data_IF_684983133332
#
_entry.id   IF_684983133332
#
_cell.length_a   1.000
_cell.length_b   1.000
_cell.length_c   1.000
_cell.angle_alpha   90.00
_cell.angle_beta   90.00
_cell.angle_gamma   90.00
#
_symmetry.space_group_name_H-M   'P 1'
#
loop_
_entity.id
_entity.type
_entity.pdbx_description
1 polymer ?
#
# COMPACT_ATOMS: atom_id res chain seq x y z
N UNK A 1 -44.91 -59.17 39.85
CA UNK A 1 -45.59 -58.36 40.45
C UNK A 1 -45.67 -57.33 39.07
N UNK A 2 -46.61 -57.50 37.69
CA UNK A 2 -47.62 -57.07 37.79
C UNK A 2 -48.39 -55.88 38.35
N UNK A 3 -48.95 -54.92 37.78
CA UNK A 3 -49.51 -54.68 36.69
C UNK A 3 -49.23 -52.94 35.99
N UNK A 4 -48.64 -52.47 35.02
CA UNK A 4 -49.91 -51.94 33.67
C UNK A 4 -50.37 -50.74 34.36
N UNK A 5 -50.31 -49.46 33.88
CA UNK A 5 -51.13 -49.98 32.23
C UNK A 5 -51.00 -47.77 31.62
N UNK A 6 -50.16 -47.83 30.26
CA UNK A 6 -50.40 -47.70 29.15
C UNK A 6 -51.52 -46.36 29.07
N UNK A 7 -51.71 -45.42 28.15
CA UNK A 7 -50.81 -45.26 26.55
C UNK A 7 -50.38 -44.07 25.73
N UNK A 8 -50.10 -44.02 24.63
CA UNK A 8 -50.46 -43.50 23.11
C UNK A 8 -50.16 -42.37 22.97
N UNK A 9 -49.10 -41.30 22.67
CA UNK A 9 -49.40 -41.02 21.52
C UNK A 9 -49.99 -39.62 20.62
N UNK A 10 -49.50 -38.64 20.16
CA UNK A 10 -49.90 -37.84 19.10
C UNK A 10 -48.57 -36.93 18.18
N UNK A 11 -48.14 -37.13 17.36
CA UNK A 11 -47.99 -36.04 16.44
C UNK A 11 -49.11 -35.42 15.98
N UNK A 12 -48.72 -34.11 15.98
CA UNK A 12 -49.96 -33.14 15.18
C UNK A 12 -48.87 -32.08 14.70
N UNK A 13 -49.33 -31.48 13.55
CA UNK A 13 -48.94 -30.17 12.89
C UNK A 13 -49.50 -29.21 13.20
N UNK A 14 -49.32 -27.79 12.62
CA UNK A 14 -50.10 -26.67 12.46
C UNK A 14 -49.80 -25.30 13.85
N UNK A 15 -49.19 -24.12 13.47
CA UNK A 15 -50.38 -23.29 12.57
C UNK A 15 -48.83 -22.35 11.89
N UNK A 16 -48.35 -21.58 10.80
CA UNK A 16 -48.32 -20.54 10.78
C UNK A 16 -49.21 -19.69 10.66
N UNK A 17 -48.68 -18.80 12.00
CA UNK A 17 -49.63 -17.35 11.66
C UNK A 17 -48.99 -16.57 10.72
N UNK A 18 -49.55 -16.22 9.48
CA UNK A 18 -49.75 -14.75 9.02
C UNK A 18 -50.44 -13.73 9.62
N UNK A 19 -49.21 -13.37 10.16
CA UNK A 19 -49.71 -11.59 10.74
C UNK A 19 -49.29 -11.00 9.26
N UNK A 20 -50.62 -10.93 8.87
CA UNK A 20 -50.80 -9.69 7.97
C UNK A 20 -50.63 -8.18 8.63
N UNK A 21 -49.32 -7.80 8.91
CA UNK A 21 -49.09 -6.52 9.42
C UNK A 21 -49.01 -5.31 7.86
N UNK A 22 -50.60 -4.51 7.55
CA UNK A 22 -50.87 -4.03 7.27
C UNK A 22 -49.57 -2.32 7.51
N UNK A 23 -49.24 -1.68 6.10
CA UNK A 23 -48.51 -0.92 6.16
C UNK A 23 -49.15 0.24 6.08
N UNK A 24 -49.00 0.89 7.10
CA UNK A 24 -49.63 2.26 7.31
C UNK A 24 -49.44 3.21 6.26
N UNK A 25 -50.90 3.94 5.46
CA UNK A 25 -50.42 4.81 4.13
C UNK A 25 -49.99 6.02 4.82
N UNK A 26 -48.47 6.60 4.25
CA UNK A 26 -47.87 7.65 4.49
C UNK A 26 -48.73 8.76 3.61
N UNK A 27 -49.66 9.69 5.01
CA UNK A 27 -50.00 10.78 4.65
C UNK A 27 -48.66 11.55 4.34
N UNK A 28 -48.44 12.42 2.94
CA UNK A 28 -47.94 13.43 3.12
C UNK A 28 -47.92 14.57 3.38
N UNK A 29 -47.43 14.56 4.94
CA UNK A 29 -47.61 16.26 5.44
C UNK A 29 -46.32 16.87 5.22
N UNK A 30 -46.65 17.82 4.48
CA UNK A 30 -45.44 19.17 3.79
C UNK A 30 -44.77 19.83 4.91
N UNK A 31 -43.76 19.51 5.60
CA UNK A 31 -42.87 20.37 6.66
C UNK A 31 -41.66 20.78 5.61
N UNK A 32 -42.08 21.84 5.07
CA UNK A 32 -40.83 22.56 4.98
C UNK A 32 -39.74 22.70 5.48
N UNK A 33 -38.59 21.80 5.36
CA UNK A 33 -37.55 21.52 6.20
C UNK A 33 -36.32 23.00 5.46
N UNK A 34 -35.95 24.25 6.71
CA UNK A 34 -35.28 25.25 5.71
C UNK A 34 -33.84 24.83 5.39
N UNK A 35 -33.83 25.13 4.21
CA UNK A 35 -32.21 24.52 3.43
C UNK A 35 -31.12 25.30 4.47
N UNK A 36 -29.98 24.46 4.94
CA UNK A 36 -28.81 24.84 5.70
C UNK A 36 -27.64 25.36 5.04
N UNK A 37 -27.39 26.18 4.77
CA UNK A 37 -26.55 26.99 3.74
C UNK A 37 -25.00 25.52 3.37
N UNK A 38 -25.00 25.14 2.09
CA UNK A 38 -23.78 24.63 1.58
C UNK A 38 -22.60 25.26 1.91
N UNK A 39 -21.67 24.62 3.02
CA UNK A 39 -20.38 24.71 3.32
C UNK A 39 -19.87 24.44 2.04
N UNK A 40 -19.35 25.28 1.12
CA UNK A 40 -17.99 24.82 0.14
C UNK A 40 -17.03 24.76 0.78
N UNK A 41 -16.25 23.35 1.48
CA UNK A 41 -14.81 23.43 1.66
C UNK A 41 -13.79 23.31 -0.02
N UNK A 42 -12.97 24.37 0.21
CA UNK A 42 -11.97 24.10 -1.15
C UNK A 42 -10.75 23.30 -0.91
N UNK A 43 -10.85 22.76 -1.66
CA UNK A 43 -9.14 21.75 -1.86
C UNK A 43 -8.28 22.31 -1.92
N UNK A 44 -7.26 22.59 -1.46
CA UNK A 44 -5.81 23.30 -2.17
C UNK A 44 -5.38 22.36 -3.27
N UNK A 45 -5.07 22.78 -4.00
CA UNK A 45 -3.84 22.07 -5.65
C UNK A 45 -3.39 20.86 -4.58
N UNK A 46 -3.50 19.74 -5.64
CA UNK A 46 -2.49 18.61 -4.54
C UNK A 46 -0.91 19.21 -5.44
N UNK A 47 0.24 18.66 -4.48
CA UNK A 47 1.35 18.82 -5.18
C UNK A 47 1.34 17.70 -6.41
N UNK A 48 2.37 17.55 -7.65
CA UNK A 48 2.52 16.97 -8.62
C UNK A 48 3.08 16.02 -7.70
N UNK A 49 2.70 14.98 -8.43
CA UNK A 49 2.85 13.43 -8.13
C UNK A 49 4.06 13.10 -8.60
N UNK A 50 5.24 12.98 -7.65
CA UNK A 50 6.36 12.21 -7.99
C UNK A 50 6.03 11.10 -7.93
N UNK A 51 7.12 10.66 -9.14
CA UNK A 51 7.75 9.35 -9.71
C UNK A 51 7.41 8.63 -8.62
N UNK A 52 7.08 7.30 -9.03
CA UNK A 52 7.09 6.08 -7.94
C UNK A 52 8.62 6.24 -8.38
N UNK A 53 9.15 6.14 -7.10
CA UNK A 53 10.53 5.11 -7.09
C UNK A 53 10.80 3.71 -7.47
N UNK A 54 11.65 3.08 -8.24
CA UNK A 54 11.75 1.46 -8.70
C UNK A 54 12.62 1.27 -8.08
N UNK A 55 12.83 -0.37 -7.72
CA UNK A 55 13.79 -0.80 -7.13
C UNK A 55 13.88 -2.22 -7.57
N UNK A 56 14.71 -2.39 -7.84
CA UNK A 56 14.89 -4.33 -9.13
C UNK A 56 16.07 -4.39 -7.99
N UNK A 57 15.99 -5.55 -7.75
CA UNK A 57 16.65 -6.49 -6.37
C UNK A 57 17.84 -7.32 -7.25
N UNK A 58 19.29 -7.55 -7.36
CA UNK A 58 19.77 -8.08 -8.10
C UNK A 58 21.11 -9.11 -7.01
N UNK A 59 20.31 -10.27 -6.90
CA UNK A 59 21.19 -11.14 -5.37
C UNK A 59 20.78 -12.71 -5.96
N UNK A 60 21.62 -13.52 -5.75
CA UNK A 60 21.78 -15.08 -5.98
C UNK A 60 21.71 -16.12 -4.26
N UNK A 61 21.25 -14.77 -3.43
CA UNK A 61 20.72 -15.57 -1.80
C UNK A 61 19.25 -15.26 -1.87
N UNK A 62 18.93 -16.71 -1.39
CA UNK A 62 17.71 -16.92 -1.05
C UNK A 62 17.02 -15.86 0.11
N UNK A 63 17.95 -15.78 1.78
CA UNK A 63 17.34 -15.05 2.33
C UNK A 63 17.13 -13.84 1.91
N UNK A 64 18.05 -12.94 1.27
CA UNK A 64 17.89 -11.75 0.52
C UNK A 64 16.10 -11.70 -0.32
N UNK A 65 16.09 -12.50 -1.24
CA UNK A 65 15.15 -12.61 -1.97
C UNK A 65 13.84 -12.73 -1.12
N UNK A 66 13.63 -13.55 0.25
CA UNK A 66 12.34 -13.90 1.51
C UNK A 66 12.71 -12.47 1.69
N UNK A 67 13.30 -11.74 2.66
CA UNK A 67 13.18 -10.27 2.69
C UNK A 67 12.56 -9.39 2.04
N UNK A 68 13.10 -9.44 0.58
CA UNK A 68 12.46 -8.45 0.04
C UNK A 68 11.30 -8.84 -0.45
N UNK A 69 10.54 -9.68 -0.68
CA UNK A 69 9.05 -10.17 -1.15
C UNK A 69 8.18 -9.90 0.05
N UNK A 70 8.80 -10.49 1.31
CA UNK A 70 7.93 -9.83 2.73
C UNK A 70 7.89 -8.54 2.91
N UNK A 71 8.81 -7.61 2.38
CA UNK A 71 8.52 -5.93 2.12
C UNK A 71 8.24 -5.48 1.25
N UNK A 72 7.70 -6.18 0.23
CA UNK A 72 6.97 -5.54 -0.94
C UNK A 72 7.28 -5.78 -2.37
N UNK A 73 8.78 -5.56 -1.96
CA UNK A 73 9.97 -5.94 -3.75
C UNK A 73 9.94 -7.15 -4.22
N UNK A 74 9.13 -7.35 -5.28
CA UNK A 74 8.69 -8.79 -6.45
C UNK A 74 10.25 -8.26 -7.67
N UNK A 75 10.40 -7.35 -7.91
CA UNK A 75 11.04 -7.44 -9.09
C UNK A 75 12.86 -7.55 -9.02
N UNK A 76 13.07 -8.75 -9.66
CA UNK A 76 14.27 -9.67 -9.25
C UNK A 76 15.69 -9.68 -10.36
N UNK A 77 16.19 -9.60 -10.88
CA UNK A 77 17.15 -9.21 -11.91
C UNK A 77 18.19 -10.51 -11.37
N UNK A 78 18.36 -11.81 -13.11
CA UNK A 78 19.07 -13.27 -12.74
C UNK A 78 19.89 -13.12 -14.19
N UNK A 79 20.83 -13.31 -13.66
CA UNK A 79 21.71 -13.93 -14.69
C UNK A 79 21.48 -15.31 -15.33
N UNK A 80 20.78 -16.05 -14.68
CA UNK A 80 20.38 -17.28 -15.14
C UNK A 80 18.88 -17.74 -15.11
N UNK A 81 18.30 -18.47 -16.14
CA UNK A 81 16.63 -18.82 -15.50
C UNK A 81 16.50 -19.70 -14.71
N UNK A 82 17.57 -21.04 -14.64
CA UNK A 82 17.26 -22.14 -13.22
C UNK A 82 16.94 -21.29 -11.61
N UNK A 83 17.55 -20.26 -11.60
CA UNK A 83 17.63 -19.77 -10.44
C UNK A 83 16.21 -18.69 -10.33
N UNK A 84 15.53 -18.13 -11.51
CA UNK A 84 14.19 -18.00 -11.59
C UNK A 84 13.36 -18.53 -11.43
N UNK A 85 13.21 -19.59 -12.43
CA UNK A 85 12.40 -20.76 -11.67
C UNK A 85 12.01 -21.46 -10.35
N UNK A 86 13.62 -21.77 -9.70
CA UNK A 86 13.29 -21.74 -8.68
C UNK A 86 12.05 -20.93 -7.62
N UNK A 87 12.69 -20.12 -7.59
CA UNK A 87 12.29 -18.67 -6.78
C UNK A 87 10.46 -18.37 -7.28
N UNK A 88 10.75 -18.27 -8.70
CA UNK A 88 9.11 -18.14 -8.82
C UNK A 88 8.22 -19.91 -8.34
N UNK A 89 8.88 -20.25 -8.61
CA UNK A 89 7.80 -21.92 -7.46
C UNK A 89 7.49 -21.69 -6.25
N UNK A 90 8.43 -20.73 -5.26
CA UNK A 90 8.29 -20.33 -3.59
C UNK A 90 7.18 -19.00 -4.03
N UNK A 91 7.64 -18.05 -4.72
CA UNK A 91 7.12 -16.61 -4.29
C UNK A 91 6.65 -16.20 -5.28
N UNK A 92 5.39 -15.45 -5.74
CA UNK A 92 4.88 -14.29 -6.68
C UNK A 92 6.44 -12.90 -6.63
N UNK A 93 7.12 -13.67 -7.67
CA UNK A 93 7.83 -12.54 -8.60
C UNK A 93 7.74 -12.51 -9.61
N UNK A 94 8.56 -11.14 -10.07
CA UNK A 94 8.78 -10.24 -11.66
C UNK A 94 10.57 -10.49 -11.83
N UNK A 95 10.42 -11.68 -12.68
CA UNK A 95 12.32 -11.53 -12.78
C UNK A 95 12.36 -10.94 -14.25
N UNK A 96 13.62 -10.64 -14.41
CA UNK A 96 13.79 -9.87 -15.30
C UNK A 96 15.48 -10.45 -15.68
N UNK A 97 16.17 -10.89 -16.84
CA UNK A 97 17.07 -11.73 -17.78
C UNK A 97 18.00 -10.63 -17.96
N UNK A 98 19.22 -10.92 -17.49
CA UNK A 98 20.34 -9.77 -18.31
C UNK A 98 21.03 -10.89 -19.17
N UNK A 99 20.80 -10.36 -20.70
CA UNK A 99 21.84 -10.83 -21.48
C UNK A 99 22.55 -10.14 -22.35
N UNK A 100 23.82 -10.16 -22.40
CA UNK A 100 24.48 -9.07 -22.21
C UNK A 100 24.55 -7.40 -21.76
N UNK A 101 24.00 -6.58 -22.45
CA UNK A 101 23.91 -5.02 -21.85
C UNK A 101 22.68 -4.85 -21.87
N UNK A 102 21.82 -5.86 -22.55
CA UNK A 102 20.34 -6.15 -22.24
C UNK A 102 19.51 -6.74 -21.26
N UNK A 103 18.27 -6.11 -20.98
CA UNK A 103 17.46 -6.84 -19.78
C UNK A 103 16.15 -7.11 -20.36
N UNK A 104 15.83 -8.29 -20.30
CA UNK A 104 14.30 -9.01 -20.81
C UNK A 104 13.36 -9.38 -19.68
N UNK A 105 11.93 -9.13 -20.17
CA UNK A 105 11.10 -9.81 -18.99
C UNK A 105 11.04 -11.43 -19.72
N UNK A 106 9.86 -12.30 -18.89
CA UNK A 106 9.73 -13.61 -18.88
C UNK A 106 8.82 -13.73 -20.48
N UNK A 107 8.51 -12.75 -21.35
CA UNK A 107 7.55 -12.82 -22.49
C UNK A 107 9.30 -12.53 -23.31
N UNK A 108 10.34 -12.42 -23.27
CA UNK A 108 11.22 -12.19 -24.33
C UNK A 108 11.23 -10.42 -24.44
N UNK A 109 10.44 -9.42 -24.33
CA UNK A 109 10.74 -8.06 -24.20
C UNK A 109 11.46 -7.50 -23.77
N UNK A 110 12.52 -6.19 -24.98
CA UNK A 110 13.37 -5.99 -23.95
C UNK A 110 12.78 -4.41 -23.03
N UNK A 111 13.12 -4.63 -22.03
CA UNK A 111 13.06 -3.73 -20.72
C UNK A 111 14.00 -2.77 -20.41
N UNK A 112 14.90 -3.07 -20.53
CA UNK A 112 15.73 -1.90 -20.42
C UNK A 112 17.12 -2.02 -20.87
N UNK A 113 18.27 -1.13 -21.30
CA UNK A 113 19.50 -1.66 -21.57
C UNK A 113 20.56 -1.18 -20.45
N UNK A 114 21.69 -1.63 -20.39
CA UNK A 114 22.91 -1.84 -19.57
C UNK A 114 23.61 -0.95 -20.19
N UNK A 115 23.96 0.64 -19.91
CA UNK A 115 24.44 1.37 -19.96
C UNK A 115 26.08 0.90 -18.56
N UNK A 116 27.76 0.54 -19.02
CA UNK A 116 28.63 0.22 -18.36
C UNK A 116 29.80 1.28 -18.69
N UNK A 117 29.98 1.98 -17.09
CA UNK A 117 30.28 3.20 -17.64
C UNK A 117 31.53 3.16 -16.74
N UNK A 118 32.85 3.89 -17.23
CA UNK A 118 34.06 3.58 -16.34
C UNK A 118 34.81 5.27 -16.24
N UNK A 119 34.19 6.20 -16.81
CA UNK A 119 34.80 7.52 -17.38
C UNK A 119 33.53 8.63 -16.99
N UNK A 120 32.95 9.55 -17.01
CA UNK A 120 32.30 10.95 -16.52
C UNK A 120 32.37 11.16 -18.18
N UNK A 121 33.34 11.23 -19.21
CA UNK A 121 32.88 11.24 -20.77
C UNK A 121 32.48 10.49 -21.08
N UNK A 122 32.19 8.75 -21.05
CA UNK A 122 31.21 8.07 -21.43
C UNK A 122 29.80 8.30 -20.99
N UNK A 123 29.44 8.74 -19.67
CA UNK A 123 28.37 9.06 -19.54
C UNK A 123 27.44 10.19 -20.17
N UNK A 124 28.69 11.20 -21.13
CA UNK A 124 27.83 12.48 -22.02
C UNK A 124 27.55 11.30 -22.66
N UNK A 125 28.33 10.40 -23.37
CA UNK A 125 27.62 9.67 -24.73
C UNK A 125 26.99 9.04 -24.47
N UNK A 126 26.33 8.90 -23.65
CA UNK A 126 25.02 8.40 -23.23
C UNK A 126 23.82 8.56 -24.20
N UNK A 127 23.45 8.71 -25.27
CA UNK A 127 22.38 9.42 -25.92
C UNK A 127 21.07 8.82 -25.26
N UNK A 128 20.27 9.07 -24.75
CA UNK A 128 19.43 8.46 -24.19
C UNK A 128 17.89 8.59 -24.72
N UNK A 129 18.11 9.35 -26.69
CA UNK A 129 17.11 9.04 -27.42
C UNK A 129 16.99 8.14 -28.08
N UNK A 130 17.86 7.12 -28.23
CA UNK A 130 18.62 5.86 -29.23
C UNK A 130 17.77 4.91 -28.66
N UNK A 131 17.52 4.96 -27.66
CA UNK A 131 16.99 3.62 -27.26
C UNK A 131 15.69 2.87 -27.33
N UNK A 132 15.77 2.07 -28.06
CA UNK A 132 13.81 1.25 -27.84
C UNK A 132 13.20 1.20 -26.74
N UNK A 133 13.89 0.91 -25.98
CA UNK A 133 13.22 0.81 -24.64
C UNK A 133 13.43 2.03 -23.62
N UNK A 134 12.18 2.12 -22.93
CA UNK A 134 12.19 3.22 -21.93
C UNK A 134 13.00 3.15 -20.35
N UNK A 135 13.68 2.44 -20.21
CA UNK A 135 14.48 2.30 -19.17
C UNK A 135 15.81 2.20 -19.51
N UNK A 136 16.64 2.35 -18.59
CA UNK A 136 18.61 2.65 -18.79
C UNK A 136 19.18 2.59 -17.28
N UNK A 137 19.41 0.97 -17.45
CA UNK A 137 20.93 1.15 -16.06
C UNK A 137 21.91 1.18 -16.03
N UNK A 138 22.69 2.24 -15.33
CA UNK A 138 24.02 2.41 -15.46
C UNK A 138 24.92 1.47 -14.31
N UNK A 139 25.74 1.03 -14.78
CA UNK A 139 26.48 0.62 -14.19
C UNK A 139 28.28 0.11 -13.84
N UNK A 140 28.27 1.03 -12.96
CA UNK A 140 30.38 1.19 -13.01
C UNK A 140 30.75 0.09 -12.61
N UNK A 141 31.89 0.24 -13.60
CA UNK A 141 32.85 -1.03 -13.78
C UNK A 141 33.99 -0.70 -12.76
N UNK A 142 34.72 -1.63 -12.28
CA UNK A 142 36.42 -1.34 -11.42
C UNK A 142 35.85 -0.52 -10.27
N UNK A 143 37.31 -0.84 -9.71
CA UNK A 143 37.59 0.11 -7.98
C UNK A 143 38.01 1.85 -8.12
N UNK A 144 37.32 2.48 -9.49
CA UNK A 144 37.27 3.77 -9.45
C UNK A 144 36.62 4.61 -8.84
N UNK A 145 37.27 5.36 -8.38
CA UNK A 145 36.38 6.78 -8.07
C UNK A 145 35.24 6.87 -8.64
N UNK A 146 33.96 6.70 -7.44
CA UNK A 146 32.58 7.25 -7.50
C UNK A 146 32.04 8.15 -8.39
N UNK A 147 31.53 8.21 -9.51
CA UNK A 147 31.21 9.24 -10.24
C UNK A 147 29.73 9.95 -9.07
N UNK A 148 29.89 11.14 -8.43
CA UNK A 148 28.63 11.22 -8.07
C UNK A 148 27.64 11.29 -8.78
N UNK A 149 26.69 11.23 -7.82
CA UNK A 149 25.42 11.03 -9.01
C UNK A 149 24.38 11.97 -9.31
N UNK A 150 24.88 13.35 -8.51
CA UNK A 150 24.55 14.59 -8.81
C UNK A 150 25.17 14.48 -10.58
N UNK A 151 26.07 14.03 -11.13
CA UNK A 151 26.19 14.17 -12.34
C UNK A 151 25.56 12.93 -13.12
N UNK A 152 25.17 11.79 -13.28
CA UNK A 152 24.14 10.99 -13.32
C UNK A 152 22.83 11.96 -13.74
N UNK A 153 22.39 12.10 -12.32
CA UNK A 153 20.82 13.38 -12.71
C UNK A 153 21.17 14.29 -13.73
N UNK A 154 22.09 14.67 -13.79
CA UNK A 154 22.73 15.63 -14.49
C UNK A 154 22.60 15.53 -16.18
N UNK A 155 22.97 14.61 -16.68
CA UNK A 155 23.04 13.89 -17.69
C UNK A 155 21.75 13.76 -18.14
N UNK A 156 20.79 13.01 -17.36
CA UNK A 156 20.10 12.62 -18.02
C UNK A 156 18.67 13.35 -17.61
N UNK A 157 18.90 14.70 -17.64
CA UNK A 157 17.76 15.84 -17.06
C UNK A 157 17.03 15.80 -18.44
N UNK A 158 15.92 15.99 -17.85
CA UNK A 158 14.67 15.73 -19.42
C UNK A 158 14.71 14.86 -20.25
N UNK A 159 15.19 13.39 -19.85
CA UNK A 159 15.00 12.08 -20.67
C UNK A 159 13.91 11.76 -19.61
N UNK A 160 12.92 10.98 -21.01
CA UNK A 160 11.90 10.84 -20.93
C UNK A 160 11.09 9.33 -20.10
N UNK A 161 12.56 8.52 -20.46
CA UNK A 161 12.28 7.51 -19.65
C UNK A 161 12.88 7.15 -18.10
N UNK A 162 13.08 5.91 -17.62
CA UNK A 162 13.44 5.93 -16.30
C UNK A 162 15.03 5.24 -16.14
N UNK A 163 15.65 6.16 -15.48
CA UNK A 163 17.18 6.15 -15.14
C UNK A 163 17.03 5.24 -14.09
N UNK A 164 18.08 4.05 -13.69
CA UNK A 164 18.08 3.02 -12.85
C UNK A 164 19.70 3.28 -12.65
N UNK A 165 20.77 3.23 -11.05
CA UNK A 165 21.84 2.91 -11.35
C UNK A 165 21.69 1.43 -10.27
N UNK A 166 23.13 1.23 -10.71
CA UNK A 166 23.21 -0.13 -10.08
C UNK A 166 24.03 -0.19 -8.78
N UNK A 167 23.55 -0.09 -7.38
CA UNK A 167 24.18 -0.03 -6.23
C UNK A 167 24.68 -1.49 -5.36
N UNK A 168 25.86 -0.89 -4.74
CA UNK A 168 26.03 -2.26 -4.10
C UNK A 168 25.79 -2.88 -2.90
N UNK A 169 24.76 -1.23 -2.16
CA UNK A 169 24.38 -1.65 -0.39
C UNK A 169 23.44 -0.49 -0.33
N UNK A 170 22.89 -0.61 0.49
CA UNK A 170 21.50 0.69 1.31
C UNK A 170 22.14 1.91 1.13
N UNK A 171 22.94 2.02 1.28
CA UNK A 171 23.70 3.75 1.83
C UNK A 171 23.81 4.15 0.23
N UNK A 172 24.70 3.37 -0.88
CA UNK A 172 24.98 3.97 -1.92
C UNK A 172 23.44 3.95 -2.80
N UNK A 173 22.51 3.13 -2.75
CA UNK A 173 21.19 2.94 -3.27
C UNK A 173 20.26 4.45 -2.78
N UNK A 174 20.79 4.55 -1.34
CA UNK A 174 20.05 6.17 -1.02
C UNK A 174 20.73 7.27 -1.37
N UNK A 175 21.86 7.39 -1.83
CA UNK A 175 23.01 8.63 -2.63
C UNK A 175 22.34 8.71 -4.01
N UNK A 176 21.56 7.45 -4.86
CA UNK A 176 21.17 7.92 -5.52
C UNK A 176 19.85 8.00 -6.17
N UNK A 177 18.92 8.17 -5.32
CA UNK A 177 17.71 8.09 -4.63
C UNK A 177 17.58 9.69 -4.10
N UNK A 178 18.41 10.55 -3.73
CA UNK A 178 18.52 11.43 -3.31
C UNK A 178 19.28 12.72 -4.00
N UNK A 179 20.09 12.30 -4.51
CA UNK A 179 21.21 13.24 -5.95
C UNK A 179 20.10 14.24 -5.96
N UNK A 180 20.74 15.82 -6.06
CA UNK A 180 20.28 16.53 -6.78
C UNK A 180 18.48 16.80 -6.17
N UNK A 181 18.50 16.22 -4.51
CA UNK A 181 17.05 16.57 -4.07
C UNK A 181 15.84 15.72 -5.05
N UNK A 182 16.48 15.81 -6.18
CA UNK A 182 14.85 14.71 -7.16
C UNK A 182 15.67 13.30 -6.88
N UNK A 183 16.74 13.13 -7.27
CA UNK A 183 17.71 11.67 -7.30
C UNK A 183 16.83 10.90 -8.45
N UNK A 184 18.06 10.03 -8.99
CA UNK A 184 17.37 8.73 -10.27
C UNK A 184 16.37 8.40 -9.57
N UNK A 185 15.61 7.72 -11.09
CA UNK A 185 14.12 7.43 -10.87
C UNK A 185 13.79 5.83 -9.74
N UNK A 186 14.71 5.37 -10.12
CA UNK A 186 15.19 3.90 -9.47
C UNK A 186 16.39 3.77 -9.24
N UNK A 187 16.65 2.14 -8.51
CA UNK A 187 17.78 1.71 -8.37
C UNK A 187 17.96 -0.07 -8.57
N UNK A 188 19.07 -0.49 -8.55
CA UNK A 188 19.39 -1.95 -8.74
C UNK A 188 19.84 -2.22 -7.71
N UNK A 189 19.48 -2.66 -6.72
CA UNK A 189 19.98 -3.09 -5.27
C UNK A 189 20.95 -4.51 -5.75
N UNK A 190 22.11 -4.60 -5.99
CA UNK A 190 23.16 -5.57 -6.27
C UNK A 190 23.71 -6.09 -4.94
N UNK A 191 23.10 -6.63 -4.10
CA UNK A 191 23.42 -7.13 -2.75
C UNK A 191 23.49 -8.72 -1.98
N UNK A 192 23.51 -9.23 -1.72
CA UNK A 192 24.11 -10.65 -0.92
C UNK A 192 23.78 -10.78 0.64
N UNK A 193 23.24 -9.58 1.31
CA UNK A 193 23.00 -9.96 2.60
C UNK A 193 22.09 -8.71 2.91
N UNK A 194 20.52 -9.53 3.43
CA UNK A 194 19.12 -8.87 3.97
C UNK A 194 19.22 -7.59 4.54
N UNK A 195 20.49 -7.27 5.50
CA UNK A 195 20.18 -6.06 6.36
C UNK A 195 19.94 -4.90 5.32
N UNK A 196 20.61 -4.75 4.05
CA UNK A 196 20.31 -4.09 3.11
C UNK A 196 19.15 -3.36 2.28
N UNK A 197 18.37 -5.12 2.06
CA UNK A 197 16.96 -4.63 2.00
C UNK A 197 16.14 -4.46 3.08
N UNK A 198 16.54 -4.48 4.41
CA UNK A 198 15.55 -4.01 5.27
C UNK A 198 16.02 -2.03 5.64
N UNK A 199 17.27 -2.42 5.70
CA UNK A 199 17.50 -0.24 5.20
C UNK A 199 17.22 0.12 4.57
N UNK A 200 17.10 -0.20 3.33
CA UNK A 200 16.55 0.92 2.32
C UNK A 200 15.35 0.49 2.02
N UNK A 201 13.78 -0.21 2.26
CA UNK A 201 12.67 -0.69 3.11
C UNK A 201 12.68 0.70 3.75
N UNK A 202 13.03 0.78 4.97
CA UNK A 202 12.93 1.60 5.86
C UNK A 202 13.06 3.20 5.55
N UNK A 203 13.86 3.21 5.14
CA UNK A 203 14.38 4.50 3.97
C UNK A 203 13.00 4.99 3.46
N UNK A 204 12.14 3.91 2.25
CA UNK A 204 11.50 4.08 1.53
C UNK A 204 10.00 4.34 2.48
N UNK A 205 10.04 3.90 3.56
CA UNK A 205 8.56 3.81 4.79
C UNK A 205 9.05 5.57 5.60
N UNK A 206 10.27 5.79 5.77
CA UNK A 206 10.16 7.29 6.28
C UNK A 206 9.94 8.10 5.11
N UNK A 207 10.61 8.02 3.95
CA UNK A 207 10.18 9.11 3.27
C UNK A 207 9.10 9.23 2.81
N UNK A 208 7.95 7.94 2.66
CA UNK A 208 6.79 7.99 2.44
C UNK A 208 5.58 8.69 3.42
N UNK A 209 6.27 7.91 4.74
CA UNK A 209 5.34 8.94 6.14
C UNK A 209 5.71 10.37 5.60
N UNK A 210 6.56 10.76 5.29
CA UNK A 210 7.12 12.21 5.38
C UNK A 210 6.01 12.82 4.28
N UNK A 211 5.64 12.25 3.33
CA UNK A 211 4.87 12.65 2.33
C UNK A 211 3.35 12.44 2.31
N UNK A 212 3.17 11.51 3.15
CA UNK A 212 1.87 11.12 3.45
C UNK A 212 0.89 11.54 4.75
N UNK A 213 1.17 12.94 4.73
CA UNK A 213 0.79 13.87 5.83
C UNK A 213 -0.49 14.53 5.53
N UNK A 214 -1.70 13.38 5.75
CA UNK A 214 -2.70 14.38 5.50
C UNK A 214 -2.74 15.44 6.83
N UNK A 215 -3.21 16.69 6.34
CA UNK A 215 -3.59 17.57 7.44
C UNK A 215 -4.93 17.06 8.01
N UNK A 216 -4.66 17.57 9.18
CA UNK A 216 -6.01 17.07 9.98
C UNK A 216 -6.73 18.52 10.76
N UNK A 217 -7.67 18.81 10.70
CA UNK A 217 -8.13 19.94 11.28
C UNK A 217 -8.81 19.70 11.83
N UNK A 218 -9.33 20.55 13.39
CA UNK A 218 -10.65 19.81 14.04
C UNK A 218 -11.56 20.52 14.05
N UNK A 219 -12.63 19.39 14.22
CA UNK A 219 -14.06 20.00 13.61
C UNK A 219 -14.73 19.81 14.93
N UNK A 220 -16.26 20.96 14.89
CA UNK A 220 -16.15 21.11 16.33
C UNK A 220 -18.05 20.18 15.82
N UNK A 221 -18.28 19.62 16.65
CA UNK A 221 -19.48 18.96 16.68
C UNK A 221 -20.58 19.69 17.51
N UNK A 222 -21.50 20.03 16.22
CA UNK A 222 -22.55 21.15 16.30
C UNK A 222 -23.43 20.28 17.02
N UNK A 223 -23.98 19.22 16.64
CA UNK A 223 -25.49 18.87 17.19
C UNK A 223 -25.25 17.30 17.38
N UNK A 224 -25.59 16.31 18.27
CA UNK A 224 -25.73 14.71 18.43
C UNK A 224 -27.20 14.35 18.68
N UNK A 225 -27.31 13.41 17.58
CA UNK A 225 -28.97 13.12 17.62
C UNK A 225 -29.24 11.46 17.36
N UNK A 226 -30.17 10.74 17.90
CA UNK A 226 -30.28 9.69 18.29
C UNK A 226 -31.33 9.50 16.58
N UNK A 227 -31.03 8.45 15.73
CA UNK A 227 -31.46 8.57 14.59
C UNK A 227 -31.96 6.72 14.52
N UNK A 228 -32.24 6.41 15.72
CA UNK A 228 -32.63 4.47 15.65
C UNK A 228 -31.97 3.89 15.63
N UNK A 229 -32.44 2.57 15.79
CA UNK A 229 -31.23 1.37 15.33
C UNK A 229 -30.34 1.20 14.24
N UNK A 230 -29.26 0.35 14.36
CA UNK A 230 -28.38 0.37 13.08
C UNK A 230 -27.01 -0.66 13.42
N UNK A 231 -26.31 -1.16 12.33
CA UNK A 231 -25.67 -2.35 12.56
C UNK A 231 -24.42 -1.69 12.48
N UNK A 232 -23.83 -2.55 13.59
CA UNK A 232 -22.59 -1.84 13.89
C UNK A 232 -21.05 -2.72 13.06
N UNK A 233 -20.61 -2.13 12.36
CA UNK A 233 -19.03 -2.23 11.57
C UNK A 233 -17.76 -1.94 12.71
N UNK A 234 -16.78 -2.98 12.91
CA UNK A 234 -15.55 -2.21 13.28
C UNK A 234 -14.74 -3.55 11.96
N UNK A 235 -13.75 -2.48 12.14
CA UNK A 235 -12.12 -3.00 10.97
C UNK A 235 -10.98 -3.28 11.87
N UNK A 236 -10.63 -4.44 11.44
CA UNK A 236 -9.43 -5.29 12.29
C UNK A 236 -8.45 -4.96 11.39
N UNK A 237 -7.21 -4.71 11.87
CA UNK A 237 -6.12 -4.48 11.03
C UNK A 237 -4.92 -5.67 11.56
N UNK A 238 -3.96 -5.85 10.65
CA UNK A 238 -2.80 -6.83 11.10
C UNK A 238 -1.76 -6.31 11.15
N UNK A 239 -1.90 -5.00 12.31
CA UNK A 239 -1.09 -3.71 12.87
C UNK A 239 -1.44 -3.07 13.78
N UNK A 240 -0.81 -2.90 15.08
CA UNK A 240 -1.32 -2.63 16.27
C UNK A 240 -1.09 -1.08 16.21
N UNK A 241 -1.95 -0.72 16.64
CA UNK A 241 -1.88 0.86 16.57
C UNK A 241 -1.71 2.03 17.97
N UNK A 242 -0.76 2.73 17.62
CA UNK A 242 -0.38 3.82 19.19
C UNK A 242 -1.62 4.85 19.29
N UNK A 243 -1.66 5.09 20.52
CA UNK A 243 -2.67 6.58 20.85
C UNK A 243 -2.90 7.53 19.65
N UNK A 244 -3.71 8.03 19.11
CA UNK A 244 -3.73 8.98 18.32
C UNK A 244 -3.69 8.73 16.84
N UNK A 245 -3.57 7.21 16.66
CA UNK A 245 -3.63 6.30 15.40
C UNK A 245 -5.01 6.09 15.51
N UNK A 246 -5.49 5.88 14.15
CA UNK A 246 -7.30 5.37 13.67
C UNK A 246 -6.96 4.92 11.91
N UNK A 247 -8.15 5.33 12.04
CA UNK A 247 -9.06 5.34 10.15
C UNK A 247 -9.87 6.77 10.40
N UNK A 248 -9.68 6.78 8.80
CA UNK A 248 -10.33 8.17 8.09
C UNK A 248 -11.51 7.12 7.83
N UNK A 249 -12.64 7.32 8.59
CA UNK A 249 -14.45 7.38 8.49
C UNK A 249 -15.13 8.54 8.20
N UNK A 250 -15.84 7.99 7.17
CA UNK A 250 -17.27 8.91 6.47
C UNK A 250 -17.92 8.48 5.34
N UNK A 251 -19.04 9.10 5.75
CA UNK A 251 -20.29 8.28 4.20
C UNK A 251 -20.63 9.00 3.16
N UNK A 252 -19.33 10.06 2.86
CA UNK A 252 -18.25 10.20 1.65
C UNK A 252 -17.00 10.71 1.73
N UNK A 253 -16.62 10.04 0.52
CA UNK A 253 -15.10 10.44 0.45
C UNK A 253 -14.66 11.59 0.59
N UNK A 254 -15.30 12.74 0.38
CA UNK A 254 -15.45 14.09 0.38
C UNK A 254 -15.15 14.97 1.47
N UNK A 255 -15.35 13.80 2.59
CA UNK A 255 -14.63 14.45 4.35
C UNK A 255 -15.47 13.04 5.21
N UNK A 256 -14.24 12.90 5.98
CA UNK A 256 -14.08 12.00 6.47
C UNK A 256 -13.50 12.84 8.15
N UNK A 257 -13.71 11.31 9.00
CA UNK A 257 -12.94 12.16 10.32
C UNK A 257 -12.39 11.08 11.15
N UNK A 258 -11.16 11.15 11.65
CA UNK A 258 -10.10 10.44 12.35
C UNK A 258 -10.49 9.61 13.08
N UNK A 259 -11.30 8.38 13.21
CA UNK A 259 -11.95 7.76 14.17
C UNK A 259 -10.62 6.74 15.27
N UNK A 260 -10.15 6.65 16.12
CA UNK A 260 -8.99 6.43 17.02
C UNK A 260 -9.26 4.88 16.69
N UNK A 261 -8.38 3.99 16.82
CA UNK A 261 -8.46 2.71 17.71
C UNK A 261 -8.99 2.36 18.95
N UNK A 262 -9.26 1.56 19.54
CA UNK A 262 -9.97 1.02 20.78
C UNK A 262 -8.48 0.80 21.69
N UNK A 263 -6.94 1.95 21.20
CA UNK A 263 -5.81 1.38 21.74
C UNK A 263 -5.61 1.70 23.61
N UNK A 264 -6.97 2.66 24.09
CA UNK A 264 -7.28 3.28 24.76
C UNK A 264 -7.51 1.93 26.48
N UNK A 265 -7.23 1.78 26.93
CA UNK A 265 -7.87 0.74 28.09
C UNK A 265 -8.63 1.96 29.08
N UNK A 266 -9.95 0.84 29.45
CA UNK A 266 -10.61 1.59 30.03
C UNK A 266 -10.85 0.36 31.36
N UNK A 267 -11.34 0.85 32.71
CA UNK A 267 -11.87 0.07 33.82
C UNK A 267 -12.82 -1.23 33.53
N UNK A 268 -13.77 -0.87 32.20
CA UNK A 268 -14.53 -1.77 31.97
C UNK A 268 -14.69 -2.93 30.29
N UNK A 269 -13.61 -2.30 29.58
CA UNK A 269 -12.74 -2.67 28.21
C UNK A 269 -11.44 -2.99 28.01
N UNK A 270 -11.21 -3.94 27.77
CA UNK A 270 -9.78 -4.28 27.76
C UNK A 270 -8.64 -2.98 26.21
N UNK A 271 -8.16 -2.96 26.24
CA UNK A 271 -7.61 -2.83 24.93
C UNK A 271 -7.40 -3.97 23.90
N UNK A 272 -7.43 -3.01 22.28
CA UNK A 272 -8.12 -3.64 21.16
C UNK A 272 -7.16 -2.88 20.18
N UNK A 273 -5.83 -2.65 20.26
CA UNK A 273 -5.07 -1.16 19.40
C UNK A 273 -5.24 -1.83 17.87
N UNK A 274 -5.66 -3.11 17.17
CA UNK A 274 -5.60 -3.32 15.86
C UNK A 274 -7.66 -3.29 15.74
N UNK A 275 -7.95 -2.73 16.40
CA UNK A 275 -9.83 -2.45 16.24
C UNK A 275 -9.98 -1.09 16.04
N UNK A 276 -10.75 -0.52 14.97
CA UNK A 276 -11.20 0.31 15.20
C UNK A 276 -12.84 0.69 14.98
N UNK A 277 -14.04 1.56 15.49
CA UNK A 277 -15.17 1.41 15.41
C UNK A 277 -16.13 2.15 14.37
N UNK A 278 -16.02 1.85 13.06
CA UNK A 278 -16.47 1.93 12.25
C UNK A 278 -17.83 2.59 11.95
N UNK A 279 -18.62 2.35 12.83
CA UNK A 279 -20.37 2.46 12.94
C UNK A 279 -21.12 2.08 11.76
N UNK A 280 -20.96 2.78 10.55
CA UNK A 280 -22.44 2.16 9.66
C UNK A 280 -21.74 1.72 8.36
N UNK A 281 -22.25 0.43 7.63
CA UNK A 281 -22.12 -0.02 6.59
C UNK A 281 -22.11 0.76 5.49
N UNK A 282 -22.14 2.00 5.52
CA UNK A 282 -22.05 2.99 4.08
C UNK A 282 -21.03 3.69 4.23
N UNK A 283 -19.95 3.23 4.43
CA UNK A 283 -18.91 4.23 5.55
C UNK A 283 -17.54 3.56 4.03
N UNK A 284 -17.03 5.15 3.87
CA UNK A 284 -15.87 5.03 2.96
C UNK A 284 -14.40 4.93 3.85
N UNK A 285 -13.74 4.20 4.01
CA UNK A 285 -12.56 4.03 4.69
C UNK A 285 -11.63 4.47 4.11
N UNK A 286 -10.30 5.41 4.31
CA UNK A 286 -9.23 5.44 3.99
C UNK A 286 -7.72 4.78 5.15
N UNK A 287 -7.04 4.05 4.57
CA UNK A 287 -5.85 3.62 5.59
C UNK A 287 -4.25 4.14 4.85
N UNK A 288 -3.96 4.69 5.85
CA UNK A 288 -2.58 5.45 5.53
C UNK A 288 -1.33 4.65 5.21
N UNK A 289 -1.31 3.63 5.66
CA UNK A 289 -0.12 2.40 5.24
C UNK A 289 -0.53 1.03 5.68
N UNK A 290 -1.27 0.50 6.01
CA UNK A 290 -1.89 -0.52 6.64
C UNK A 290 -2.32 -1.82 5.80
N UNK A 291 -2.33 -2.92 5.58
CA UNK A 291 -3.48 -4.00 5.43
C UNK A 291 -4.63 -4.36 6.59
N UNK A 292 -5.74 -3.93 5.41
CA UNK A 292 -6.65 -3.62 6.21
C UNK A 292 -7.39 -5.20 6.34
N UNK A 293 -8.50 -5.97 7.72
CA UNK A 293 -9.27 -6.73 7.53
C UNK A 293 -10.37 -6.36 7.56
N UNK A 294 -11.69 -6.58 7.34
CA UNK A 294 -12.81 -6.05 7.35
C UNK A 294 -13.63 -7.30 8.10
N UNK A 295 -14.13 -7.51 9.76
CA UNK A 295 -14.50 -8.34 9.99
C UNK A 295 -15.78 -7.44 10.55
N UNK A 296 -17.33 -8.64 9.67
CA UNK A 296 -18.97 -7.93 10.57
C UNK A 296 -18.80 -8.65 11.58
N UNK A 297 -19.42 -8.03 12.17
CA UNK A 297 -19.54 -8.54 13.52
C UNK A 297 -21.48 -8.23 13.99
N UNK A 298 -22.38 -9.39 13.88
CA UNK A 298 -23.56 -9.13 14.26
C UNK A 298 -23.64 -9.47 15.68
N UNK A 299 -24.06 -7.99 16.35
CA UNK A 299 -24.63 -8.18 17.97
C UNK A 299 -25.84 -8.26 18.16
#
# INVERSE_FOLDING_TARGET
MAVSSSSLGSAKALACFHASYLAPRRTASSSTCPRLPSIKMCASPAPPAESRKTVWVWTENRQVMTAAVERGWSTFLFGSKDLANDWSSTARILPLYIDGLEIFDEGNKKVAAISKISSPSELQLIQPDNVEVQNTVIHFQGDWQVIPAENIVAAFQGFAGTVLAVSKNSTEAQVFLEALEQGLDGVVLKVENMDDIIKLKDYFDRRNETKSQLQLTKATVSKVEVVGMGDRVCVDLCSIMQPGEGLLVGSYARGMFLVHSECLETNYIASRPFRVNADSMNVFFSNLGARACICYSPW
#
